data_IF_570392634267
#
_entry.id   IF_570392634267
#
_cell.length_a   1.000
_cell.length_b   1.000
_cell.length_c   1.000
_cell.angle_alpha   90.00
_cell.angle_beta   90.00
_cell.angle_gamma   90.00
#
_symmetry.space_group_name_H-M   'P 1'
#
loop_
_entity.id
_entity.type
_entity.pdbx_description
1 polymer ?
#
# COMPACT_ATOMS: atom_id res chain seq x y z
N UNK A 1 13.20 14.94 5.38
CA UNK A 1 14.20 14.70 3.98
C UNK A 1 12.73 14.15 3.60
N UNK A 2 12.18 14.94 2.30
CA UNK A 2 11.06 13.76 1.71
C UNK A 2 11.97 12.31 1.44
N UNK A 3 11.05 11.73 0.85
CA UNK A 3 11.28 10.25 0.56
C UNK A 3 11.41 10.40 -1.17
N UNK A 4 12.29 9.59 -1.92
CA UNK A 4 12.24 9.37 -2.89
C UNK A 4 10.46 9.33 -3.62
N UNK A 5 10.31 8.14 -2.81
CA UNK A 5 8.51 8.09 -3.45
C UNK A 5 7.65 9.09 -3.24
N UNK A 6 7.89 9.85 -1.93
CA UNK A 6 7.08 11.41 -2.16
C UNK A 6 7.40 12.29 -3.22
N UNK A 7 8.69 12.08 -3.44
CA UNK A 7 9.07 13.55 -4.80
C UNK A 7 8.68 12.61 -6.04
N UNK A 8 8.31 11.34 -6.07
CA UNK A 8 7.65 10.51 -7.63
C UNK A 8 6.08 10.86 -7.78
N UNK A 9 5.43 10.67 -6.28
CA UNK A 9 4.30 10.85 -6.26
C UNK A 9 3.66 12.44 -6.51
N UNK A 10 4.72 12.88 -6.14
CA UNK A 10 4.25 15.07 -6.61
C UNK A 10 4.45 14.93 -7.98
N UNK A 11 5.16 14.41 -8.96
CA UNK A 11 4.94 14.54 -10.24
C UNK A 11 4.12 13.63 -11.09
N UNK A 12 3.32 12.95 -10.36
CA UNK A 12 2.52 11.80 -11.14
C UNK A 12 1.15 12.30 -10.56
N UNK A 13 -0.03 12.31 -11.40
CA UNK A 13 -1.46 12.58 -10.77
C UNK A 13 -1.51 11.71 -10.28
N UNK A 14 -1.71 11.41 -8.74
CA UNK A 14 -2.31 10.29 -7.76
C UNK A 14 -3.69 10.25 -8.01
N UNK A 15 -4.67 9.11 -8.29
CA UNK A 15 -6.11 8.91 -8.05
C UNK A 15 -5.81 7.88 -7.10
N UNK A 16 -7.21 7.47 -6.29
CA UNK A 16 -7.56 6.71 -5.66
C UNK A 16 -9.06 6.06 -5.85
N UNK A 17 -9.08 5.90 -7.66
CA UNK A 17 -10.19 5.26 -8.19
C UNK A 17 -10.81 4.09 -7.19
N UNK A 18 -12.57 3.88 -7.42
CA UNK A 18 -13.56 2.92 -6.84
C UNK A 18 -12.99 1.47 -7.13
N UNK A 19 -12.56 1.21 -8.34
CA UNK A 19 -11.57 -0.21 -8.84
C UNK A 19 -10.76 -0.53 -7.71
N UNK A 20 -9.46 0.61 -7.53
CA UNK A 20 -8.64 0.33 -6.34
C UNK A 20 -8.82 -0.27 -5.10
N UNK A 21 -10.34 0.67 -4.70
CA UNK A 21 -10.76 0.55 -3.24
C UNK A 21 -11.24 -1.00 -3.49
N UNK A 22 -12.16 -1.25 -4.39
CA UNK A 22 -12.38 -2.83 -4.50
C UNK A 22 -11.45 -3.96 -4.46
N UNK A 23 -10.88 -3.54 -5.31
CA UNK A 23 -9.25 -4.59 -5.38
C UNK A 23 -8.90 -4.91 -3.97
N UNK A 24 -8.66 -3.44 -3.27
CA UNK A 24 -7.73 -3.65 -1.52
C UNK A 24 -9.08 -4.48 -1.08
N UNK A 25 -10.24 -4.45 -0.77
CA UNK A 25 -10.95 -4.76 0.11
C UNK A 25 -11.01 -6.71 -0.47
N UNK A 26 -11.15 -6.68 -1.81
CA UNK A 26 -11.16 -7.75 -2.31
C UNK A 26 -9.79 -8.60 -1.90
N UNK A 27 -8.58 -8.35 -1.60
CA UNK A 27 -7.63 -9.13 -1.11
C UNK A 27 -7.62 -9.21 0.03
N UNK A 28 -7.39 -7.85 0.94
CA UNK A 28 -7.35 -8.29 2.52
C UNK A 28 -8.92 -8.75 3.13
N UNK A 29 -9.99 -8.93 2.59
CA UNK A 29 -10.80 -10.00 3.09
C UNK A 29 -10.59 -11.43 2.95
N UNK A 30 -9.71 -11.69 2.10
CA UNK A 30 -9.48 -13.39 1.94
C UNK A 30 -7.86 -13.17 3.03
N UNK A 31 -7.00 -12.34 3.44
CA UNK A 31 -6.09 -13.03 4.08
C UNK A 31 -6.47 -13.27 5.80
N UNK A 32 -4.89 -14.22 6.18
CA UNK A 32 -5.20 -14.53 7.35
C UNK A 32 -4.64 -13.51 7.95
N UNK A 33 -5.56 -12.32 8.90
CA UNK A 33 -5.27 -11.56 9.60
C UNK A 33 -6.16 -11.34 10.69
N UNK A 34 -5.92 -10.25 11.69
CA UNK A 34 -7.03 -10.52 12.67
C UNK A 34 -8.08 -9.13 12.29
N UNK A 35 -7.89 -8.03 11.58
CA UNK A 35 -8.26 -7.01 11.15
C UNK A 35 -8.06 -6.55 10.39
N UNK A 36 -8.75 -5.55 9.30
CA UNK A 36 -8.17 -4.58 8.46
C UNK A 36 -8.96 -3.34 8.28
N UNK A 37 -8.49 -2.12 7.89
CA UNK A 37 -9.26 -0.93 7.59
C UNK A 37 -8.35 -0.07 6.43
N UNK A 38 -9.16 0.93 5.64
CA UNK A 38 -8.83 1.78 4.52
C UNK A 38 -9.34 3.16 4.52
N UNK A 39 -8.52 3.83 4.20
CA UNK A 39 -9.06 5.04 4.01
C UNK A 39 -8.59 6.20 2.71
N UNK A 40 -9.40 6.96 2.24
CA UNK A 40 -8.55 7.58 1.16
C UNK A 40 -8.23 9.24 1.94
N UNK A 41 -7.00 9.74 1.78
CA UNK A 41 -7.71 10.98 2.38
C UNK A 41 -7.57 12.36 1.49
N UNK A 42 -7.21 13.44 1.79
CA UNK A 42 -7.47 14.87 0.97
C UNK A 42 -6.51 14.85 -0.28
N UNK A 43 -5.47 14.09 -0.41
CA UNK A 43 -4.16 13.97 -1.13
C UNK A 43 -4.78 13.06 -2.23
N UNK A 44 -5.84 12.16 -2.19
CA UNK A 44 -6.22 10.83 -2.55
C UNK A 44 -4.67 9.62 -2.56
N UNK A 45 -4.40 9.60 -1.26
CA UNK A 45 -3.34 8.66 -0.95
C UNK A 45 -4.38 7.85 -0.02
N UNK A 46 -4.21 6.36 -0.18
CA UNK A 46 -4.88 5.33 0.50
C UNK A 46 -3.94 4.87 1.53
N UNK A 47 -4.86 5.30 2.66
CA UNK A 47 -4.26 4.50 4.33
C UNK A 47 -4.59 3.12 4.39
N UNK A 48 -3.93 2.27 4.56
CA UNK A 48 -4.11 0.94 5.01
C UNK A 48 -3.32 0.23 6.29
N UNK A 49 -4.17 0.22 7.02
CA UNK A 49 -4.14 -0.60 8.20
C UNK A 49 -4.34 -1.59 8.65
N UNK A 50 -3.25 -2.97 8.80
CA UNK A 50 -3.42 -4.25 8.77
C UNK A 50 -2.95 -4.90 10.28
N UNK A 51 -3.77 -5.72 10.91
CA UNK A 51 -3.56 -6.12 12.39
C UNK A 51 -3.65 -7.28 12.40
N UNK A 52 -2.23 -8.13 12.68
CA UNK A 52 -1.69 -9.55 12.93
C UNK A 52 -2.50 -10.19 13.84
N UNK A 53 -2.29 -11.47 13.50
CA UNK A 53 -2.57 -12.04 15.11
C UNK A 53 -1.49 -12.26 15.53
N UNK A 54 -0.70 -12.17 15.37
CA UNK A 54 1.22 -12.53 15.65
C UNK A 54 1.98 -11.41 14.88
N UNK A 55 2.33 -10.48 15.32
CA UNK A 55 3.21 -9.57 14.41
C UNK A 55 4.70 -10.45 14.08
N UNK A 56 5.37 -10.81 12.87
CA UNK A 56 6.20 -11.15 12.63
C UNK A 56 6.55 -10.56 11.76
N UNK A 57 7.82 -9.90 11.44
CA UNK A 57 8.55 -9.06 10.16
C UNK A 57 8.24 -9.40 9.13
N UNK A 58 8.91 -11.13 9.16
CA UNK A 58 8.95 -11.81 8.20
C UNK A 58 7.41 -11.98 7.40
N UNK A 59 6.47 -12.34 7.76
CA UNK A 59 4.94 -12.45 7.63
C UNK A 59 4.65 -10.99 7.19
N UNK A 60 4.82 -9.94 7.85
CA UNK A 60 4.06 -8.69 7.47
C UNK A 60 5.03 -8.42 6.02
N UNK A 61 6.31 -8.66 5.63
CA UNK A 61 7.03 -8.59 4.42
C UNK A 61 6.10 -9.66 3.62
N UNK A 62 5.73 -11.02 3.90
CA UNK A 62 5.85 -11.74 2.44
C UNK A 62 3.85 -11.11 2.58
N UNK A 63 2.75 -11.14 3.18
CA UNK A 63 1.75 -10.11 3.65
C UNK A 63 1.62 -8.78 2.21
N UNK A 64 2.51 -7.71 2.41
CA UNK A 64 3.02 -6.95 1.54
C UNK A 64 3.46 -6.74 0.09
N UNK A 65 4.39 -7.95 0.15
CA UNK A 65 4.72 -8.59 -1.22
C UNK A 65 3.75 -9.29 -2.54
N UNK A 66 2.84 -9.83 -1.17
CA UNK A 66 1.73 -9.95 -2.09
C UNK A 66 0.33 -9.39 -2.67
N UNK A 67 0.17 -8.74 -1.83
CA UNK A 67 -0.56 -7.48 -1.75
C UNK A 67 0.16 -6.24 -3.30
N UNK A 68 1.01 -5.94 -2.99
CA UNK A 68 2.16 -5.94 -3.94
C UNK A 68 1.96 -6.21 -5.23
N UNK A 69 2.41 -7.73 -5.62
CA UNK A 69 1.81 -8.44 -6.56
C UNK A 69 0.40 -8.03 -7.01
N UNK A 70 -0.70 -8.36 -6.52
CA UNK A 70 -1.71 -8.55 -6.59
C UNK A 70 -2.57 -7.08 -7.51
N UNK A 71 -1.48 -5.73 -6.94
CA UNK A 71 -2.14 -4.80 -7.72
C UNK A 71 -1.10 -4.33 -8.41
N UNK A 72 -0.23 -4.66 -9.60
CA UNK A 72 1.04 -4.39 -9.96
C UNK A 72 0.16 -4.29 -11.69
N UNK A 73 -0.45 -2.83 -11.88
CA UNK A 73 -0.97 -2.85 -12.88
C UNK A 73 -0.54 -3.01 -14.43
N UNK A 74 0.80 -1.85 -14.40
CA UNK A 74 1.76 -2.34 -15.83
C UNK A 74 3.26 -1.71 -15.64
N UNK A 75 3.30 -0.51 -15.68
CA UNK A 75 4.61 0.04 -15.85
C UNK A 75 5.63 0.48 -14.64
N UNK A 76 5.22 0.71 -13.41
CA UNK A 76 6.11 0.22 -12.22
C UNK A 76 5.89 -0.35 -11.20
N UNK A 77 5.64 -0.34 -10.32
CA UNK A 77 6.11 -0.55 -9.13
C UNK A 77 7.06 -0.15 -8.32
N UNK A 78 6.87 0.73 -8.02
CA UNK A 78 8.50 1.20 -6.32
C UNK A 78 7.27 1.30 -4.89
N UNK A 79 8.69 0.83 -3.92
CA UNK A 79 8.17 0.61 -2.53
C UNK A 79 9.13 1.04 -1.29
N UNK A 80 8.93 1.52 -0.36
CA UNK A 80 9.81 1.81 0.49
C UNK A 80 9.44 1.19 1.83
N UNK A 81 9.95 0.88 2.86
CA UNK A 81 9.50 0.45 4.25
C UNK A 81 10.29 1.16 5.38
N UNK A 82 9.86 1.37 6.24
CA UNK A 82 9.25 2.19 7.69
C UNK A 82 10.06 1.17 8.57
N UNK A 83 10.28 0.47 9.74
CA UNK A 83 10.02 -0.35 10.49
C UNK A 83 10.33 0.11 12.07
N UNK A 84 9.58 0.09 13.00
CA UNK A 84 9.57 0.48 14.50
C UNK A 84 8.95 -0.66 15.17
N UNK A 85 8.92 -0.42 16.64
CA UNK A 85 9.09 -1.93 17.37
C UNK A 85 7.25 -2.36 17.06
N UNK A 86 7.12 -3.47 16.98
CA UNK A 86 5.83 -4.19 16.65
C UNK A 86 4.90 -3.62 15.54
N UNK A 87 5.91 -2.94 14.40
CA UNK A 87 4.83 -2.54 13.06
C UNK A 87 6.15 -2.25 11.99
N UNK A 88 5.23 -2.50 10.58
CA UNK A 88 6.17 -1.97 9.34
C UNK A 88 5.54 -1.16 8.61
N UNK A 89 5.49 -0.11 8.00
CA UNK A 89 4.93 0.41 7.18
C UNK A 89 5.22 0.27 5.64
N UNK A 90 4.74 0.28 5.06
CA UNK A 90 5.38 0.55 3.68
C UNK A 90 4.65 1.08 2.50
N UNK A 91 5.62 2.39 2.07
CA UNK A 91 4.95 3.17 0.69
C UNK A 91 5.21 2.20 -0.16
N UNK A 92 4.01 2.28 -0.95
CA UNK A 92 3.56 1.72 -2.30
C UNK A 92 3.05 2.31 -3.60
N UNK A 93 3.82 2.81 -4.30
CA UNK A 93 3.42 3.55 -5.83
C UNK A 93 3.33 2.78 -6.42
N UNK A 94 2.53 2.77 -7.36
CA UNK A 94 2.39 2.04 -8.87
C UNK A 94 1.73 2.87 -10.02
N UNK A 95 2.52 3.21 -11.25
CA UNK A 95 1.33 3.34 -12.15
C UNK A 95 0.62 2.47 -12.80
N UNK A 96 -0.44 3.11 -13.50
CA UNK A 96 -2.21 2.89 -13.75
C UNK A 96 -1.70 2.83 -15.24
N UNK A 97 -1.21 3.78 -15.77
CA UNK A 97 -1.45 3.94 -17.36
C UNK A 97 -0.59 4.99 -17.56
N UNK A 98 1.05 5.83 -17.44
CA UNK A 98 2.02 6.04 -17.23
C UNK A 98 1.94 7.99 -16.69
N UNK A 99 0.56 8.57 -16.62
CA UNK A 99 0.56 9.76 -16.28
C UNK A 99 -0.07 9.31 -15.26
N UNK A 100 -0.86 8.52 -14.71
CA UNK A 100 -1.82 8.21 -13.42
C UNK A 100 -1.04 7.57 -12.40
N UNK A 101 -0.88 7.33 -11.19
CA UNK A 101 -0.86 6.39 -10.06
C UNK A 101 -1.50 6.30 -9.03
N UNK A 102 -1.64 5.26 -8.39
CA UNK A 102 -1.79 5.22 -6.87
C UNK A 102 -0.72 5.16 -6.06
N UNK A 103 -1.14 5.29 -4.79
CA UNK A 103 -0.39 5.99 -3.82
C UNK A 103 -0.93 5.04 -2.56
N UNK A 104 0.07 3.98 -2.16
CA UNK A 104 -0.73 3.76 -0.53
C UNK A 104 0.30 3.48 0.46
N UNK A 105 -0.05 3.81 1.34
CA UNK A 105 0.74 3.79 3.12
C UNK A 105 -0.10 2.26 3.74
N UNK A 106 1.10 0.92 3.66
CA UNK A 106 0.28 -0.13 4.36
C UNK A 106 1.09 -0.19 5.70
N UNK A 107 0.49 -0.09 6.94
CA UNK A 107 1.10 -0.42 8.12
C UNK A 107 0.07 -1.48 8.59
N UNK A 108 1.59 -2.44 8.88
CA UNK A 108 1.17 -3.80 9.09
C UNK A 108 1.75 -3.73 10.78
N UNK A 109 0.88 -4.29 11.94
CA UNK A 109 1.48 -4.05 12.96
C UNK A 109 0.70 -5.94 13.43
#
# INVERSE_FOLDING_TARGET
>A
MKSFIDELANKLKIDADMGISCEIVDFFSNEEIESYQHKVDDHKHIWIDVKMYEYGFAAANALFMSFMAYMSYAHFAVFSSTGGIGWTQYDFLSSMDGKTAFYCHVRIS
#
